data_IF_383702488920
#
_entry.id   IF_383702488920
#
_cell.length_a   1.000
_cell.length_b   1.000
_cell.length_c   1.000
_cell.angle_alpha   90.00
_cell.angle_beta   90.00
_cell.angle_gamma   90.00
#
_symmetry.space_group_name_H-M   'P 1'
#
loop_
_entity.id
_entity.type
_entity.pdbx_description
1 polymer ?
#
# COMPACT_ATOMS: atom_id res chain seq x y z
N UNK A 1 -8.20 14.18 5.53
CA UNK A 1 -7.24 15.14 5.60
C UNK A 1 -6.32 14.65 4.48
N UNK A 2 -5.26 15.63 4.35
CA UNK A 2 -4.23 14.77 2.78
C UNK A 2 -2.85 14.67 3.27
N UNK A 3 -2.52 13.70 3.33
CA UNK A 3 -1.04 13.41 4.41
C UNK A 3 -0.50 12.42 2.97
N UNK A 4 1.02 12.81 2.73
CA UNK A 4 1.79 12.39 2.17
C UNK A 4 3.09 11.80 2.77
N UNK A 5 3.44 10.78 2.24
CA UNK A 5 3.91 9.38 2.95
C UNK A 5 5.16 9.09 1.79
N UNK A 6 6.49 8.72 2.13
CA UNK A 6 7.61 7.79 1.89
C UNK A 6 7.31 6.35 1.30
N UNK A 7 7.59 5.65 0.86
CA UNK A 7 7.04 4.69 1.01
C UNK A 7 8.41 3.89 -0.08
N UNK A 8 8.98 2.74 0.51
CA UNK A 8 10.05 1.98 0.13
C UNK A 8 9.88 0.71 -0.23
N UNK A 9 9.45 -0.25 -0.84
CA UNK A 9 9.55 -1.77 -0.71
C UNK A 9 10.53 -2.68 -2.09
N UNK A 10 11.38 -3.16 -1.09
CA UNK A 10 12.29 -4.05 -1.99
C UNK A 10 12.34 -5.73 -1.54
N UNK A 11 11.90 -6.13 -2.56
CA UNK A 11 11.78 -7.75 -2.42
C UNK A 11 12.63 -8.42 -3.65
N UNK A 12 13.25 -9.49 -4.17
CA UNK A 12 14.36 -10.11 -4.59
C UNK A 12 14.13 -9.98 -6.06
N UNK A 13 12.38 -10.01 -6.32
CA UNK A 13 12.05 -10.03 -8.05
C UNK A 13 11.27 -8.81 -8.67
N UNK A 14 11.45 -7.86 -7.19
CA UNK A 14 10.50 -6.54 -7.88
C UNK A 14 11.22 -5.48 -6.66
N UNK A 15 11.12 -4.18 -6.80
CA UNK A 15 11.43 -3.23 -6.00
C UNK A 15 10.68 -1.64 -7.04
N UNK A 16 10.22 -0.98 -5.50
CA UNK A 16 9.57 0.13 -6.04
C UNK A 16 9.59 1.52 -4.75
N UNK A 17 9.58 2.21 -5.27
CA UNK A 17 9.68 3.84 -4.06
C UNK A 17 9.15 4.38 -4.59
N UNK A 18 8.77 5.76 -3.76
CA UNK A 18 8.47 6.53 -4.11
C UNK A 18 7.36 7.76 -2.86
N UNK A 19 6.38 8.73 -3.56
CA UNK A 19 5.93 9.34 -2.90
C UNK A 19 4.48 8.62 -2.92
N UNK A 20 3.23 8.32 -1.89
CA UNK A 20 1.75 8.46 -2.14
C UNK A 20 1.17 9.26 -1.06
N UNK A 21 0.09 9.66 -1.75
CA UNK A 21 -1.07 10.10 -1.03
C UNK A 21 -1.75 9.28 -0.15
N UNK A 22 -2.67 9.47 0.71
CA UNK A 22 -3.44 8.80 1.53
C UNK A 22 -4.17 9.44 2.25
N UNK A 23 -5.44 9.26 1.81
CA UNK A 23 -6.86 9.78 2.34
C UNK A 23 -7.88 8.65 3.03
N UNK A 24 -8.51 8.87 4.06
CA UNK A 24 -9.42 7.86 4.75
C UNK A 24 -10.88 8.30 3.70
N UNK A 25 -11.21 7.17 3.50
CA UNK A 25 -12.17 7.84 2.41
C UNK A 25 -13.97 7.24 3.09
N UNK A 26 -14.88 8.18 3.47
CA UNK A 26 -16.14 7.55 3.80
C UNK A 26 -16.96 7.13 2.75
N UNK A 27 -16.45 5.77 2.68
CA UNK A 27 -17.44 5.11 1.61
C UNK A 27 -18.54 3.87 2.82
N UNK A 28 -19.14 3.16 2.63
CA UNK A 28 -20.62 2.85 3.55
C UNK A 28 -20.67 1.69 2.63
N UNK A 29 -19.32 0.85 2.28
CA UNK A 29 -19.41 -0.30 2.01
C UNK A 29 -19.77 -1.52 2.71
N UNK A 30 -18.78 -1.74 4.27
CA UNK A 30 -19.30 -2.25 4.95
C UNK A 30 -19.23 -1.48 6.32
N UNK A 31 -19.88 -1.05 7.07
CA UNK A 31 -19.75 -1.16 8.54
C UNK A 31 -18.67 -1.08 9.45
N UNK A 32 -17.82 -2.71 8.94
CA UNK A 32 -17.29 -2.98 10.00
C UNK A 32 -15.49 -2.61 9.45
N UNK A 33 -15.26 -1.98 8.60
CA UNK A 33 -14.37 -1.38 7.78
C UNK A 33 -13.94 0.10 7.62
N UNK A 34 -12.95 0.69 7.80
CA UNK A 34 -12.54 2.05 6.92
C UNK A 34 -11.68 1.19 6.12
N UNK A 35 -11.61 2.30 4.67
CA UNK A 35 -11.32 2.26 3.67
C UNK A 35 -10.30 3.45 3.33
N UNK A 36 -9.32 3.13 3.28
CA UNK A 36 -8.53 4.39 2.89
C UNK A 36 -7.87 3.89 1.11
N UNK A 37 -8.17 5.62 0.70
CA UNK A 37 -7.37 5.43 -0.90
C UNK A 37 -5.67 5.87 -1.04
N UNK A 38 -5.05 5.36 -1.95
CA UNK A 38 -4.09 5.64 -1.77
C UNK A 38 -3.66 5.93 -3.18
N UNK A 39 -3.22 7.02 -3.27
CA UNK A 39 -3.15 7.88 -4.89
C UNK A 39 -0.99 7.80 -4.64
N UNK A 40 -0.90 7.51 -6.11
CA UNK A 40 0.53 7.08 -6.35
C UNK A 40 0.98 8.82 -6.38
N UNK A 41 2.33 9.61 -6.28
CA UNK A 41 2.17 11.28 -6.71
C UNK A 41 3.49 10.57 -7.46
N UNK A 42 4.33 10.26 -7.37
CA UNK A 42 5.63 9.32 -8.34
C UNK A 42 5.86 8.11 -8.04
N UNK A 43 7.06 7.25 -8.26
CA UNK A 43 7.74 6.21 -8.42
C UNK A 43 7.85 5.23 -9.60
N UNK A 44 8.27 4.40 -9.69
CA UNK A 44 8.52 3.00 -10.39
C UNK A 44 8.49 1.44 -9.64
N UNK A 45 7.50 0.63 -10.10
CA UNK A 45 7.63 -0.35 -9.93
C UNK A 45 8.49 -0.95 -11.20
N UNK A 46 9.37 -1.69 -10.94
CA UNK A 46 10.66 -2.24 -11.19
C UNK A 46 10.50 -3.85 -10.93
N UNK A 47 10.72 -5.04 -12.16
CA UNK A 47 11.00 -5.62 -11.76
C UNK A 47 11.92 -6.38 -12.54
N UNK A 48 13.03 -7.15 -11.49
CA UNK A 48 14.07 -7.34 -11.47
C UNK A 48 14.41 -9.17 -11.98
N UNK A 49 16.00 -9.49 -12.49
CA UNK A 49 16.27 -10.79 -12.21
C UNK A 49 16.83 -11.32 -11.23
N UNK A 50 17.17 -12.20 -10.76
CA UNK A 50 18.20 -12.55 -9.55
C UNK A 50 19.62 -11.75 -9.65
N UNK A 51 19.89 -11.60 -10.30
CA UNK A 51 21.06 -10.54 -10.97
C UNK A 51 20.88 -8.80 -9.95
N UNK A 52 19.86 -8.80 -10.23
CA UNK A 52 19.34 -7.24 -9.56
C UNK A 52 19.07 -6.55 -10.77
N UNK A 53 18.92 -7.06 -12.19
CA UNK A 53 19.23 -6.49 -13.26
C UNK A 53 17.67 -5.70 -13.43
N UNK A 54 17.33 -4.69 -13.64
CA UNK A 54 15.88 -4.09 -13.94
C UNK A 54 15.80 -4.62 -15.58
N UNK A 55 14.47 -5.90 -15.98
CA UNK A 55 14.12 -5.94 -16.99
C UNK A 55 12.73 -5.07 -17.31
N UNK A 56 11.96 -4.77 -16.27
CA UNK A 56 10.94 -3.75 -16.65
C UNK A 56 10.37 -2.93 -15.77
N UNK A 57 9.99 -1.62 -15.75
CA UNK A 57 9.27 -0.65 -15.31
C UNK A 57 8.13 -0.23 -16.13
N UNK A 58 7.45 0.46 -14.55
CA UNK A 58 5.91 0.76 -14.93
C UNK A 58 5.86 2.08 -13.67
N UNK A 59 5.50 2.99 -14.77
CA UNK A 59 5.44 4.10 -14.06
C UNK A 59 4.17 3.96 -13.01
N UNK A 60 4.43 4.79 -11.97
CA UNK A 60 2.84 4.57 -10.81
C UNK A 60 2.12 5.66 -10.66
N UNK A 61 3.02 6.99 -11.32
CA UNK A 61 2.35 8.35 -10.96
C UNK A 61 0.47 8.39 -11.48
N UNK A 62 -0.20 8.82 -10.71
CA UNK A 62 -1.56 8.84 -10.42
C UNK A 62 -2.16 7.34 -10.51
N UNK A 63 -1.84 6.22 -10.56
CA UNK A 63 -2.30 5.16 -9.93
C UNK A 63 -2.52 5.23 -8.67
N UNK A 64 -3.89 4.78 -8.39
CA UNK A 64 -4.96 4.90 -7.43
C UNK A 64 -5.67 3.44 -6.86
N UNK A 65 -5.56 3.21 -5.60
CA UNK A 65 -5.96 2.08 -4.99
C UNK A 65 -6.65 2.34 -3.70
N UNK A 66 -7.57 1.55 -3.65
CA UNK A 66 -8.75 1.07 -2.36
C UNK A 66 -8.05 -0.12 -1.67
N UNK A 67 -7.77 0.20 -0.31
CA UNK A 67 -7.29 -0.95 0.50
C UNK A 67 -8.43 -0.29 1.58
N UNK A 68 -8.94 -1.60 2.83
CA UNK A 68 -9.97 -2.05 3.65
C UNK A 68 -8.73 -2.52 4.91
N UNK A 69 -9.34 -1.86 6.03
CA UNK A 69 -8.85 -1.91 7.38
C UNK A 69 -10.09 -2.43 8.13
N UNK A 70 -10.25 -3.42 8.91
CA UNK A 70 -11.26 -3.77 9.70
C UNK A 70 -11.31 -3.27 11.14
N UNK A 71 -11.76 -2.52 11.55
CA UNK A 71 -12.39 -1.63 12.68
C UNK A 71 -12.30 -2.11 14.13
N UNK A 72 -11.56 -3.45 14.23
CA UNK A 72 -11.24 -4.29 16.00
C UNK A 72 -10.29 -3.58 16.03
N UNK A 73 -9.13 -2.42 15.12
CA UNK A 73 -8.41 -1.49 16.25
C UNK A 73 -8.96 -0.91 17.08
N UNK A 74 -10.45 -0.31 16.90
CA UNK A 74 -11.02 0.89 17.85
C UNK A 74 -11.00 0.58 19.22
N UNK A 75 -10.90 -1.07 19.56
CA UNK A 75 -10.61 -1.20 20.94
C UNK A 75 -9.14 -1.14 21.48
N UNK A 76 -8.27 -0.60 20.34
CA UNK A 76 -6.72 -0.87 20.66
C UNK A 76 -6.48 0.77 21.81
N UNK A 77 -5.82 0.78 22.30
CA UNK A 77 -5.24 2.33 23.38
C UNK A 77 -4.20 2.57 21.98
N UNK A 78 -4.16 2.97 21.03
CA UNK A 78 -2.98 3.92 20.16
C UNK A 78 -2.67 5.10 20.69
N UNK A 79 -0.94 4.64 21.03
CA UNK A 79 -0.25 5.77 21.52
C UNK A 79 -0.09 6.92 20.83
N UNK A 80 -1.08 8.28 20.79
CA UNK A 80 -1.07 9.11 20.17
C UNK A 80 0.60 9.30 19.62
N UNK A 81 1.31 9.42 20.18
CA UNK A 81 3.05 10.15 20.20
C UNK A 81 4.05 9.63 18.98
N UNK A 82 3.94 8.40 18.55
CA UNK A 82 4.47 7.80 17.40
C UNK A 82 4.30 8.92 15.98
N UNK A 83 5.16 9.52 15.55
CA UNK A 83 5.17 10.45 14.33
C UNK A 83 5.22 8.88 12.96
N UNK A 84 4.04 9.48 12.27
CA UNK A 84 3.85 8.30 10.90
C UNK A 84 5.25 8.10 10.26
N UNK A 85 5.74 6.99 10.36
CA UNK A 85 7.07 6.37 9.30
C UNK A 85 6.91 6.37 7.77
N UNK A 86 7.89 6.47 7.18
CA UNK A 86 8.05 6.19 5.51
C UNK A 86 7.29 4.26 5.92
N UNK A 87 6.02 4.09 4.81
CA UNK A 87 5.81 3.02 4.52
C UNK A 87 7.05 2.35 3.81
N UNK A 88 8.14 0.96 4.65
CA UNK A 88 8.63 0.23 4.38
C UNK A 88 8.16 -1.35 4.48
N UNK A 89 8.28 -2.17 3.72
CA UNK A 89 7.95 -3.23 3.64
C UNK A 89 8.88 -3.85 4.34
N UNK A 90 7.69 -4.90 4.94
CA UNK A 90 8.75 -5.92 6.69
C UNK A 90 9.13 -6.88 5.85
N UNK A 91 10.59 -7.80 6.09
CA UNK A 91 11.26 -8.91 5.70
C UNK A 91 10.39 -10.32 6.40
N UNK A 92 9.88 -9.89 7.03
CA UNK A 92 9.47 -11.20 8.08
C UNK A 92 8.18 -11.73 7.34
N UNK A 93 8.15 -13.04 7.09
CA UNK A 93 7.28 -13.77 6.81
C UNK A 93 6.40 -14.39 7.67
N UNK A 94 6.35 -14.51 8.86
CA UNK A 94 5.13 -14.46 9.90
C UNK A 94 4.89 -13.66 10.69
N UNK A 95 4.64 -12.53 10.03
CA UNK A 95 3.87 -11.59 9.92
C UNK A 95 2.28 -11.95 9.66
N UNK A 96 1.59 -12.28 11.00
CA UNK A 96 -0.11 -12.19 10.80
C UNK A 96 -0.62 -10.81 10.21
N UNK A 97 -1.65 -11.02 9.59
CA UNK A 97 -2.19 -10.08 9.15
C UNK A 97 -3.70 -9.39 10.35
N UNK A 98 -3.18 -9.05 11.65
CA UNK A 98 -4.05 -8.84 12.58
C UNK A 98 -5.44 -8.17 12.65
N UNK A 99 -5.07 -6.98 11.50
CA UNK A 99 -5.97 -5.96 11.93
C UNK A 99 -6.94 -6.72 10.24
N UNK A 100 -6.85 -8.05 9.53
CA UNK A 100 -7.64 -7.84 8.43
C UNK A 100 -7.43 -7.01 7.34
N UNK A 101 -6.43 -6.20 7.05
CA UNK A 101 -6.16 -5.33 5.97
C UNK A 101 -5.89 -6.44 4.47
N UNK A 102 -7.06 -5.96 3.71
CA UNK A 102 -7.11 -5.84 2.38
C UNK A 102 -7.10 -4.85 1.30
N UNK A 103 -6.08 -5.10 -0.05
CA UNK A 103 -6.50 -4.42 -1.11
C UNK A 103 -7.22 -5.07 -1.84
N UNK A 104 -8.53 -3.90 -1.94
CA UNK A 104 -10.08 -3.90 -2.50
C UNK A 104 -9.81 -3.93 -4.01
N UNK A 105 -8.83 -2.93 -4.23
CA UNK A 105 -8.60 -2.45 -5.96
C UNK A 105 -7.06 -1.70 -5.50
N UNK A 106 -6.69 -2.40 -6.89
CA UNK A 106 -4.98 -2.06 -7.25
C UNK A 106 -5.18 -0.86 -8.08
N UNK A 107 -5.94 -0.88 -8.77
CA UNK A 107 -5.81 0.00 -9.62
C UNK A 107 -7.51 0.88 -10.43
N UNK A 108 -8.17 1.54 -9.54
CA UNK A 108 -9.71 1.86 -10.07
C UNK A 108 -10.02 2.44 -10.84
N UNK A 109 -8.58 3.07 -11.57
CA UNK A 109 -8.53 3.48 -12.92
C UNK A 109 -8.34 2.83 -14.46
N UNK A 110 -7.90 1.86 -13.80
CA UNK A 110 -7.17 0.79 -14.44
C UNK A 110 -6.30 1.82 -15.66
N UNK A 111 -5.09 2.14 -15.34
CA UNK A 111 -4.36 3.07 -15.71
C UNK A 111 -3.13 2.17 -16.12
N UNK A 112 -2.71 1.07 -15.64
CA UNK A 112 -1.75 0.02 -15.63
C UNK A 112 -2.33 -0.83 -17.28
N UNK A 113 -1.32 -0.43 -18.36
CA UNK A 113 -1.91 -1.11 -19.75
C UNK A 113 -1.29 -1.92 -20.90
N UNK A 114 0.26 -2.21 -19.93
CA UNK A 114 1.32 -2.63 -21.03
C UNK A 114 1.32 -4.22 -20.28
N UNK A 115 0.88 -4.74 -19.46
CA UNK A 115 1.31 -6.23 -19.61
C UNK A 115 -0.44 -6.95 -18.47
N UNK A 116 -1.07 -6.01 -17.82
CA UNK A 116 -2.19 -6.44 -17.50
C UNK A 116 -2.22 -7.04 -16.29
N UNK A 117 -3.08 -8.52 -15.78
CA UNK A 117 -2.84 -9.11 -14.43
C UNK A 117 -1.28 -9.02 -13.92
N UNK A 118 -0.38 -8.86 -14.31
CA UNK A 118 0.84 -9.25 -13.87
C UNK A 118 1.59 -8.13 -12.98
N UNK A 119 1.20 -7.01 -13.55
CA UNK A 119 0.77 -5.34 -12.56
C UNK A 119 0.33 -5.77 -11.49
N UNK A 120 -0.95 -5.38 -11.75
CA UNK A 120 -1.77 -5.86 -11.03
C UNK A 120 -1.67 -6.68 -9.63
N UNK A 121 -1.47 -8.18 -10.03
CA UNK A 121 -0.83 -9.21 -9.15
C UNK A 121 0.26 -8.65 -8.26
N UNK A 122 1.00 -7.43 -8.88
CA UNK A 122 2.43 -7.41 -8.38
C UNK A 122 2.09 -6.08 -7.51
N UNK A 123 1.53 -5.10 -8.05
CA UNK A 123 0.80 -4.06 -7.14
C UNK A 123 0.22 -4.20 -6.22
N UNK A 124 -0.65 -5.30 -6.65
CA UNK A 124 -1.46 -5.53 -4.95
C UNK A 124 -0.73 -6.55 -3.56
N UNK A 125 0.33 -7.15 -4.42
CA UNK A 125 1.48 -7.60 -3.69
C UNK A 125 2.68 -6.80 -2.62
N UNK A 126 2.68 -5.48 -3.68
CA UNK A 126 3.57 -4.37 -2.89
C UNK A 126 2.78 -3.80 -1.71
N UNK A 127 1.10 -3.56 -2.13
CA UNK A 127 0.44 -2.91 -1.26
C UNK A 127 0.57 -3.77 -0.14
N UNK A 128 0.07 -4.77 0.29
CA UNK A 128 -0.21 -5.64 1.25
C UNK A 128 1.24 -5.56 1.92
N UNK A 129 2.26 -5.54 1.62
CA UNK A 129 3.68 -5.97 1.83
C UNK A 129 4.31 -3.91 2.55
N UNK A 130 3.46 -3.20 2.26
CA UNK A 130 3.40 -2.16 2.52
C UNK A 130 3.01 -1.66 3.57
N UNK A 131 1.89 -2.52 3.61
CA UNK A 131 1.02 -1.84 4.27
C UNK A 131 0.95 -2.92 5.87
N UNK A 132 1.11 -4.15 5.50
CA UNK A 132 1.05 -4.97 7.17
C UNK A 132 2.39 -4.82 7.12
N UNK A 133 2.11 -4.74 8.85
CA UNK A 133 2.88 -3.90 9.65
C UNK A 133 3.14 -2.52 10.21
N UNK A 134 2.59 -1.64 9.05
CA UNK A 134 2.56 -0.51 9.41
C UNK A 134 1.25 -0.01 9.32
N UNK A 135 0.44 -0.92 9.87
CA UNK A 135 -0.88 -0.51 9.90
C UNK A 135 -1.35 0.76 10.52
N UNK A 136 -0.50 0.99 11.53
CA UNK A 136 -0.82 2.22 13.12
C UNK A 136 -0.27 3.45 12.32
N UNK A 137 0.40 3.42 10.88
CA UNK A 137 0.87 4.95 10.07
C UNK A 137 -0.90 5.10 9.44
N UNK A 138 -1.94 3.97 9.12
CA UNK A 138 -3.28 4.12 8.04
C UNK A 138 -3.85 4.55 9.22
N UNK A 139 -3.69 4.29 10.24
CA UNK A 139 -4.72 4.69 12.14
C UNK A 139 -4.89 5.40 12.02
N UNK A 140 -3.38 6.31 12.11
CA UNK A 140 -3.19 8.19 12.00
C UNK A 140 -3.97 8.49 11.58
N UNK A 141 -4.56 8.26 10.33
CA UNK A 141 -4.58 9.25 8.54
C UNK A 141 -6.73 9.67 9.08
N UNK A 142 -6.77 10.86 9.58
CA UNK A 142 -8.34 11.44 9.53
C UNK A 142 -8.92 11.67 8.86
#
# INVERSE_FOLDING_TARGET
MKQVFAFKFDENLSSSSGSIYLEKVKQNYSPNYDYFKITFIDGYLYIKNKSGVILEKYALNGVISLVALKKDYLNLSLSNNKQVKEFKNIKNKHLQNKFNLYVINEDIEKSITKNGILEEVLLNKMLLSLLLGNEENLLQIS
#
